data_IF_367593298620
#
_entry.id   IF_367593298620
#
_cell.length_a   1.000
_cell.length_b   1.000
_cell.length_c   1.000
_cell.angle_alpha   90.00
_cell.angle_beta   90.00
_cell.angle_gamma   90.00
#
_symmetry.space_group_name_H-M   'P 1'
#
loop_
_entity.id
_entity.type
_entity.pdbx_description
1 polymer ?
#
# COMPACT_ATOMS: atom_id res chain seq x y z
N UNK A 1 -31.55 -43.20 -42.25
CA UNK A 1 -31.15 -42.66 -41.05
C UNK A 1 -30.23 -42.61 -40.47
N UNK A 2 -29.17 -42.06 -40.61
CA UNK A 2 -28.09 -41.72 -40.45
C UNK A 2 -27.89 -40.88 -39.13
N UNK A 3 -28.00 -41.04 -37.88
CA UNK A 3 -27.50 -40.62 -36.58
C UNK A 3 -25.93 -40.24 -36.62
N UNK A 4 -25.76 -38.91 -36.61
CA UNK A 4 -24.13 -38.43 -36.44
C UNK A 4 -24.05 -38.00 -35.03
N UNK A 5 -23.30 -38.75 -34.06
CA UNK A 5 -22.67 -38.48 -32.72
C UNK A 5 -22.22 -37.28 -32.52
N UNK A 6 -22.31 -35.92 -32.27
CA UNK A 6 -21.49 -34.91 -31.76
C UNK A 6 -21.05 -35.35 -30.70
N UNK A 7 -19.63 -34.89 -30.81
CA UNK A 7 -18.68 -35.22 -29.94
C UNK A 7 -18.65 -33.63 -29.11
N UNK A 8 -18.95 -33.36 -27.43
CA UNK A 8 -19.03 -32.78 -26.64
C UNK A 8 -17.55 -32.27 -26.28
N UNK A 9 -16.81 -30.96 -26.34
CA UNK A 9 -15.64 -30.88 -26.71
C UNK A 9 -15.29 -30.98 -24.68
N UNK A 10 -13.91 -31.45 -24.18
CA UNK A 10 -13.63 -31.50 -23.02
C UNK A 10 -14.16 -30.03 -22.57
N UNK A 11 -14.60 -29.38 -21.50
CA UNK A 11 -14.35 -28.27 -20.47
C UNK A 11 -12.71 -28.01 -20.22
N UNK A 12 -11.75 -26.90 -20.43
CA UNK A 12 -10.81 -26.81 -20.17
C UNK A 12 -11.15 -26.24 -19.18
N UNK A 13 -10.92 -26.94 -17.40
CA UNK A 13 -10.87 -26.24 -16.42
C UNK A 13 -9.44 -25.67 -16.28
N UNK A 14 -9.82 -24.52 -16.74
CA UNK A 14 -8.26 -23.29 -16.15
C UNK A 14 -8.69 -23.13 -14.56
N UNK A 15 -7.43 -23.39 -13.99
CA UNK A 15 -7.55 -23.16 -12.62
C UNK A 15 -6.80 -21.45 -13.09
N UNK A 16 -7.17 -20.60 -12.57
CA UNK A 16 -6.66 -19.37 -12.25
C UNK A 16 -6.08 -19.52 -11.24
N UNK A 17 -5.18 -19.88 -11.15
CA UNK A 17 -4.22 -19.30 -10.03
C UNK A 17 -4.21 -17.57 -9.56
N UNK A 18 -5.14 -18.10 -8.16
CA UNK A 18 -5.36 -16.61 -7.65
C UNK A 18 -4.11 -16.06 -7.90
N UNK A 19 -3.46 -14.71 -8.51
CA UNK A 19 -2.86 -13.79 -8.40
C UNK A 19 -2.69 -13.88 -7.01
N UNK A 20 -1.32 -14.11 -5.94
CA UNK A 20 -1.42 -14.40 -4.86
C UNK A 20 -1.14 -12.54 -4.30
N UNK A 21 -2.02 -12.19 -3.72
CA UNK A 21 -1.86 -10.89 -3.26
C UNK A 21 -0.53 -10.41 -2.63
N UNK A 22 0.05 -9.14 -3.51
CA UNK A 22 1.59 -9.05 -2.80
C UNK A 22 1.61 -8.31 -2.38
N UNK A 23 1.30 -7.98 -1.09
CA UNK A 23 1.53 -6.61 -0.45
C UNK A 23 2.72 -6.29 0.28
N UNK A 24 3.02 -5.32 1.04
CA UNK A 24 3.93 -4.40 1.50
C UNK A 24 3.59 -3.79 2.28
N UNK A 25 4.18 -3.72 3.94
CA UNK A 25 4.31 -2.14 4.67
C UNK A 25 5.51 -2.13 4.94
N UNK A 26 5.26 -0.41 4.99
CA UNK A 26 6.40 0.10 5.47
C UNK A 26 6.01 0.38 7.03
N UNK A 27 6.74 0.49 8.22
CA UNK A 27 6.52 1.14 9.43
C UNK A 27 7.59 1.77 9.72
N UNK A 28 7.08 2.97 10.01
CA UNK A 28 7.77 3.91 10.66
C UNK A 28 8.46 3.63 12.49
N UNK A 29 9.32 3.67 12.82
CA UNK A 29 10.15 3.19 14.34
C UNK A 29 9.63 3.90 15.00
N UNK A 30 9.14 5.45 14.65
CA UNK A 30 8.57 6.13 16.11
C UNK A 30 7.13 6.34 16.27
N UNK A 31 6.50 4.81 15.55
CA UNK A 31 5.09 4.70 16.33
C UNK A 31 6.11 3.60 17.58
N UNK A 32 4.80 3.87 18.28
CA UNK A 32 4.94 3.31 20.11
C UNK A 32 4.78 1.54 19.79
N UNK A 33 5.12 1.40 19.92
CA UNK A 33 5.47 -0.85 19.74
C UNK A 33 5.57 -1.09 18.68
N UNK A 34 6.23 -0.33 18.21
CA UNK A 34 6.49 -1.03 16.26
C UNK A 34 6.83 -2.29 16.49
N UNK A 35 7.81 -2.63 16.95
CA UNK A 35 8.33 -4.20 17.21
C UNK A 35 7.33 -5.02 17.58
N UNK A 36 5.94 -5.45 18.02
CA UNK A 36 4.84 -5.84 18.35
C UNK A 36 4.15 -5.61 17.08
N UNK A 37 3.91 -4.06 16.16
CA UNK A 37 3.74 -4.31 15.44
C UNK A 37 3.94 -5.39 14.27
N UNK A 38 5.26 -5.69 14.34
CA UNK A 38 6.14 -6.31 12.85
C UNK A 38 5.62 -8.05 13.15
N UNK A 39 5.57 -7.84 14.73
CA UNK A 39 5.30 -9.44 14.97
C UNK A 39 3.46 -9.29 14.75
N UNK A 40 3.11 -8.83 14.63
CA UNK A 40 1.59 -8.95 14.26
C UNK A 40 1.00 -8.91 12.86
N UNK A 41 1.79 -7.96 11.89
CA UNK A 41 1.14 -7.97 10.26
C UNK A 41 0.95 -9.64 10.39
N UNK A 42 0.16 -9.96 9.70
CA UNK A 42 -0.09 -10.96 8.79
C UNK A 42 0.63 -11.66 7.92
N UNK A 43 0.62 -13.18 7.61
CA UNK A 43 1.12 -14.05 7.17
C UNK A 43 1.06 -13.73 5.22
N UNK A 44 2.01 -13.28 4.97
CA UNK A 44 2.02 -13.32 3.33
C UNK A 44 2.11 -11.23 3.07
N UNK A 45 2.30 -10.62 4.13
CA UNK A 45 2.44 -9.27 3.88
C UNK A 45 4.12 -9.27 3.74
N UNK A 46 4.59 -8.72 2.99
CA UNK A 46 6.23 -8.24 3.33
C UNK A 46 6.51 -7.13 4.32
N UNK A 47 7.45 -7.22 5.61
CA UNK A 47 7.51 -6.40 6.75
C UNK A 47 8.75 -5.13 6.02
N UNK A 48 8.62 -4.01 6.05
CA UNK A 48 10.18 -2.89 5.76
C UNK A 48 9.88 -2.00 7.10
N UNK A 49 10.91 -2.07 7.44
CA UNK A 49 10.80 -1.34 9.05
C UNK A 49 12.01 -0.04 8.30
N UNK A 50 11.68 1.07 8.58
CA UNK A 50 12.01 2.25 7.70
C UNK A 50 13.16 2.60 9.05
N UNK A 51 14.05 3.39 8.10
CA UNK A 51 15.17 3.64 8.48
C UNK A 51 14.86 5.38 10.08
N UNK A 52 14.82 5.17 11.16
CA UNK A 52 14.64 6.74 11.73
C UNK A 52 15.37 8.07 11.12
N UNK A 53 16.21 7.76 11.00
CA UNK A 53 17.24 9.38 10.59
C UNK A 53 17.53 9.60 9.22
N UNK A 54 16.78 8.61 8.27
CA UNK A 54 17.05 8.88 6.37
C UNK A 54 15.53 8.93 6.25
N UNK A 55 15.62 9.72 5.24
CA UNK A 55 14.01 10.14 4.49
C UNK A 55 12.96 8.82 4.02
N UNK A 56 12.14 8.86 4.97
CA UNK A 56 11.35 7.91 4.83
C UNK A 56 10.15 8.12 3.27
N UNK A 57 10.52 8.85 2.33
CA UNK A 57 9.46 8.53 0.97
C UNK A 57 10.56 8.27 0.37
N UNK A 58 12.13 8.76 0.45
CA UNK A 58 12.91 8.08 -0.46
C UNK A 58 12.92 6.66 -0.67
N UNK A 59 13.12 6.18 0.87
CA UNK A 59 13.04 5.26 1.07
C UNK A 59 12.04 3.71 0.63
N UNK A 60 11.01 4.29 0.53
CA UNK A 60 9.56 3.36 0.82
C UNK A 60 10.12 3.57 -1.10
N UNK A 61 10.58 4.59 -1.80
CA UNK A 61 10.38 4.51 -3.09
C UNK A 61 11.67 3.77 -3.56
N UNK A 62 13.09 3.68 -2.97
CA UNK A 62 13.96 2.71 -3.16
C UNK A 62 13.00 1.14 -3.03
N UNK A 63 12.65 0.93 -2.22
CA UNK A 63 11.93 -0.15 -2.20
C UNK A 63 11.10 -0.65 -3.06
N UNK A 64 10.13 0.09 -3.56
CA UNK A 64 8.77 -0.25 -4.38
C UNK A 64 9.62 -0.42 -5.77
N UNK A 65 10.54 0.69 -6.20
CA UNK A 65 11.34 0.55 -7.13
C UNK A 65 12.29 -0.93 -7.73
N UNK A 66 11.76 -1.93 -6.51
CA UNK A 66 12.55 -3.10 -6.93
C UNK A 66 10.92 -3.78 -6.98
N UNK A 67 9.88 -3.40 -7.12
CA UNK A 67 8.43 -4.65 -6.50
C UNK A 67 7.82 -4.36 -8.10
N UNK A 68 7.06 -5.07 -8.05
CA UNK A 68 5.96 -5.27 -9.34
C UNK A 68 4.32 -5.70 -8.85
N UNK A 69 3.51 -5.41 -9.83
CA UNK A 69 2.36 -6.35 -9.19
C UNK A 69 1.57 -5.53 -8.03
N UNK A 70 1.70 -4.85 -6.97
CA UNK A 70 1.56 -5.10 -5.86
C UNK A 70 0.24 -4.51 -5.89
N UNK A 71 -0.92 -5.12 -4.93
CA UNK A 71 -1.92 -5.01 -4.76
C UNK A 71 -2.48 -4.23 -3.41
N UNK A 72 -1.36 -4.06 -2.80
CA UNK A 72 -1.32 -2.98 -1.56
C UNK A 72 -0.23 -2.80 -1.18
N UNK A 73 0.12 -1.22 -0.78
CA UNK A 73 1.05 -0.98 -0.07
C UNK A 73 0.33 -0.60 1.49
N UNK A 74 0.95 -1.02 2.33
CA UNK A 74 0.46 -0.36 3.79
C UNK A 74 2.10 0.30 4.27
N UNK A 75 1.34 1.60 5.24
CA UNK A 75 2.24 2.79 5.74
C UNK A 75 1.50 2.95 7.09
N UNK A 76 2.74 1.80 7.97
CA UNK A 76 2.24 2.67 9.79
C UNK A 76 3.30 3.85 10.42
N UNK A 77 2.56 4.49 10.73
CA UNK A 77 3.56 6.03 11.14
C UNK A 77 2.77 6.96 11.99
N UNK A 78 3.15 7.93 12.43
CA UNK A 78 2.48 8.97 13.06
C UNK A 78 2.28 9.87 12.01
N UNK A 79 0.60 10.51 12.19
CA UNK A 79 0.38 11.30 11.68
C UNK A 79 -1.02 12.63 11.76
N UNK A 80 -1.41 13.25 10.84
CA UNK A 80 -2.35 14.05 11.31
C UNK A 80 -2.92 14.52 10.54
N UNK A 81 -4.42 15.41 10.16
CA UNK A 81 -5.16 16.07 9.03
C UNK A 81 -4.10 16.42 8.10
N UNK A 82 -3.98 16.13 6.82
CA UNK A 82 -3.01 15.93 5.90
C UNK A 82 -1.45 15.71 6.06
N UNK A 83 -1.43 15.09 6.41
CA UNK A 83 0.13 15.08 6.86
C UNK A 83 0.45 13.21 7.51
N UNK A 84 1.64 12.60 6.60
CA UNK A 84 2.38 11.27 7.38
C UNK A 84 3.50 11.46 7.83
N UNK A 85 4.49 11.41 8.94
CA UNK A 85 5.22 11.59 9.05
C UNK A 85 6.16 10.07 8.87
N UNK A 86 7.18 10.20 8.15
CA UNK A 86 8.14 9.22 7.76
C UNK A 86 9.49 9.65 7.99
N UNK A 87 10.50 8.46 8.70
CA UNK A 87 11.54 8.82 9.20
C UNK A 87 11.70 10.20 9.79
N UNK A 88 13.29 10.96 8.91
CA UNK A 88 13.24 12.12 8.93
C UNK A 88 12.05 13.06 8.31
N UNK A 89 11.10 12.41 6.91
CA UNK A 89 10.78 13.22 6.08
C UNK A 89 8.95 13.75 6.75
N UNK A 90 8.60 14.73 5.81
CA UNK A 90 7.10 14.99 6.40
C UNK A 90 6.52 14.73 4.89
N UNK A 91 5.58 14.07 4.25
CA UNK A 91 4.63 13.71 3.34
C UNK A 91 3.17 14.38 3.65
N UNK A 92 3.52 15.57 3.51
CA UNK A 92 2.12 16.85 3.35
C UNK A 92 1.95 17.58 2.06
N UNK A 93 0.74 17.92 2.46
CA UNK A 93 0.21 19.31 1.04
C UNK A 93 1.32 20.25 1.28
N UNK A 94 2.22 20.94 1.97
CA UNK A 94 3.13 21.45 1.95
C UNK A 94 4.50 21.27 1.25
N UNK A 95 4.34 19.70 1.73
CA UNK A 95 6.03 18.77 0.83
C UNK A 95 5.45 18.14 -0.06
N UNK A 96 4.39 17.80 -0.73
CA UNK A 96 3.99 16.67 -1.39
C UNK A 96 4.92 17.05 -2.89
N UNK A 97 4.68 18.62 -3.57
CA UNK A 97 5.01 18.60 -4.29
C UNK A 97 6.34 18.78 -4.92
N UNK A 98 7.52 18.67 -4.04
CA UNK A 98 8.93 17.61 -3.38
C UNK A 98 8.72 16.30 -4.25
N UNK A 99 8.12 15.95 -3.54
CA UNK A 99 7.69 13.91 -3.66
C UNK A 99 6.90 13.71 -5.12
N UNK A 100 6.57 14.64 -5.69
CA UNK A 100 5.62 14.28 -6.64
C UNK A 100 6.28 13.18 -7.62
N UNK A 101 7.82 13.31 -7.70
CA UNK A 101 8.46 12.10 -8.91
C UNK A 101 8.71 10.92 -8.12
N UNK A 102 8.84 10.98 -6.85
CA UNK A 102 8.57 9.65 -6.07
C UNK A 102 7.51 8.99 -5.82
N UNK A 103 5.94 9.77 -5.83
CA UNK A 103 4.90 9.70 -5.66
C UNK A 103 4.57 8.78 -7.10
N UNK A 104 4.94 8.97 -7.80
CA UNK A 104 4.47 9.13 -9.63
C UNK A 104 5.64 7.25 -9.72
N UNK A 105 6.32 7.75 -9.33
CA UNK A 105 6.82 6.29 -9.53
C UNK A 105 7.05 5.03 -8.52
N UNK A 106 5.77 5.32 -7.63
CA UNK A 106 5.38 4.16 -7.18
C UNK A 106 4.49 3.36 -7.86
N UNK A 107 3.93 4.06 -8.91
CA UNK A 107 2.53 3.86 -9.27
C UNK A 107 3.06 2.48 -10.15
N UNK A 108 4.68 2.69 -10.59
CA UNK A 108 4.87 1.12 -11.64
C UNK A 108 5.03 -0.08 -10.94
N UNK A 109 5.21 0.11 -9.51
CA UNK A 109 5.33 -1.21 -8.80
C UNK A 109 3.88 -1.69 -8.34
N UNK A 110 2.61 -0.62 -8.63
CA UNK A 110 1.26 -1.09 -8.21
C UNK A 110 0.57 -1.35 -9.48
N UNK A 111 -0.45 -2.26 -9.05
CA UNK A 111 -1.61 -2.91 -9.97
C UNK A 111 -2.72 -1.49 -10.10
N UNK A 112 -3.42 -1.76 -11.31
CA UNK A 112 -4.27 -0.58 -11.36
C UNK A 112 -5.63 -0.39 -10.46
N UNK A 113 -5.34 -1.40 -9.45
CA UNK A 113 -6.51 -1.74 -8.09
C UNK A 113 -5.91 -1.77 -7.27
N UNK A 114 -4.55 -1.34 -7.16
CA UNK A 114 -3.77 -1.52 -5.84
C UNK A 114 -4.67 0.08 -4.73
N UNK A 115 -4.68 -0.79 -3.01
CA UNK A 115 -4.45 0.14 -2.03
C UNK A 115 -3.24 0.14 -1.85
N UNK A 116 -3.28 2.00 -1.00
CA UNK A 116 -2.79 2.74 -0.45
C UNK A 116 -3.04 3.21 0.93
N UNK A 117 -2.56 2.10 1.88
CA UNK A 117 -3.64 2.27 3.10
C UNK A 117 -2.30 3.38 4.08
N UNK A 118 -2.98 4.19 4.69
CA UNK A 118 -2.33 5.25 5.55
C UNK A 118 -2.59 4.39 6.62
N UNK A 119 -2.12 3.84 7.42
CA UNK A 119 -2.40 3.44 9.17
C UNK A 119 -1.39 4.88 9.80
N UNK A 120 -1.88 6.12 9.80
CA UNK A 120 -1.57 7.56 10.97
C UNK A 120 -2.99 7.88 11.24
N UNK A 121 -2.75 8.47 12.10
CA UNK A 121 -3.90 9.21 13.29
C UNK A 121 -4.32 10.39 12.26
N UNK A 122 -5.49 10.28 12.27
CA UNK A 122 -6.91 11.11 11.28
C UNK A 122 -6.38 12.26 10.09
N UNK A 123 -5.24 10.94 9.14
CA UNK A 123 -4.69 11.60 9.00
C UNK A 123 -5.94 12.03 6.98
N UNK A 124 -7.19 11.41 7.26
CA UNK A 124 -7.95 11.88 6.42
C UNK A 124 -9.10 12.49 6.85
N UNK A 125 -9.12 12.61 8.43
CA UNK A 125 -10.20 13.35 9.24
C UNK A 125 -10.72 14.65 8.91
N UNK A 126 -10.32 15.42 7.94
CA UNK A 126 -11.14 16.69 7.60
C UNK A 126 -10.62 16.97 6.44
N UNK A 127 -11.02 18.16 5.39
CA UNK A 127 -11.00 18.53 4.55
C UNK A 127 -9.33 18.59 4.00
N UNK A 128 -8.42 19.03 4.64
CA UNK A 128 -7.29 19.07 4.27
C UNK A 128 -6.72 17.98 4.37
N UNK A 129 -7.39 17.01 5.19
CA UNK A 129 -7.10 15.22 4.71
C UNK A 129 -7.58 14.46 3.73
N UNK A 130 -8.79 14.98 3.73
CA UNK A 130 -8.94 14.35 2.02
C UNK A 130 -8.40 15.42 1.18
N UNK A 131 -8.47 16.83 1.19
CA UNK A 131 -7.43 17.43 -0.30
C UNK A 131 -5.88 16.53 -0.28
N UNK A 132 -5.38 15.77 0.90
CA UNK A 132 -4.20 15.29 0.73
C UNK A 132 -4.21 14.33 0.34
N UNK A 133 -5.24 12.65 0.82
CA UNK A 133 -5.43 11.65 0.28
C UNK A 133 -5.82 11.68 -1.32
N UNK A 134 -6.60 12.95 -1.71
CA UNK A 134 -7.13 12.98 -3.18
C UNK A 134 -5.32 13.27 -3.74
N UNK A 135 -4.38 14.32 -3.79
CA UNK A 135 -3.52 14.47 -4.16
C UNK A 135 -2.57 13.40 -4.24
N UNK A 136 -2.13 12.41 -3.23
CA UNK A 136 -1.41 11.31 -2.90
C UNK A 136 -2.58 10.35 -4.10
N UNK A 137 -3.40 9.87 -4.56
CA UNK A 137 -4.27 8.94 -4.92
C UNK A 137 -3.84 9.71 -6.62
N UNK A 138 -3.83 11.05 -6.97
CA UNK A 138 -3.99 11.35 -8.26
C UNK A 138 -2.07 11.51 -8.65
N UNK A 139 -1.43 11.06 -7.50
CA UNK A 139 -0.03 10.94 -7.88
C UNK A 139 0.58 9.61 -8.48
N UNK A 140 -0.43 8.55 -7.29
CA UNK A 140 0.14 6.98 -7.22
C UNK A 140 -0.65 6.60 -8.17
N UNK A 141 -1.91 6.58 -8.80
CA UNK A 141 -2.77 5.92 -8.92
C UNK A 141 -3.93 5.15 -8.21
N UNK A 142 -3.76 5.04 -6.91
CA UNK A 142 -3.90 3.71 -6.20
C UNK A 142 -4.90 4.28 -5.30
N UNK A 143 -5.64 3.39 -4.61
CA UNK A 143 -7.17 3.71 -3.89
C UNK A 143 -6.36 4.19 -2.60
N UNK A 144 -6.49 5.24 -2.44
CA UNK A 144 -5.87 5.83 -0.47
C UNK A 144 -6.69 6.03 -0.03
N UNK A 145 -6.48 5.12 1.06
CA UNK A 145 -7.52 5.39 2.33
C UNK A 145 -6.87 5.69 3.93
N UNK A 146 -6.87 6.47 4.86
CA UNK A 146 -6.76 5.79 6.35
C UNK A 146 -7.75 4.62 6.92
N UNK A 147 -6.63 3.83 7.67
CA UNK A 147 -7.33 2.60 7.58
C UNK A 147 -7.02 2.27 9.08
N UNK A 148 -7.56 1.65 9.93
CA UNK A 148 -7.37 0.90 11.21
C UNK A 148 -6.53 -0.48 10.88
N UNK A 149 -5.82 -0.83 11.96
CA UNK A 149 -4.04 -1.44 12.40
C UNK A 149 -5.02 -2.71 12.31
N UNK A 150 -6.26 -3.07 12.08
CA UNK A 150 -6.72 -4.28 12.12
C UNK A 150 -6.93 -4.65 11.07
N UNK A 151 -6.95 -4.07 9.85
CA UNK A 151 -6.82 -4.14 8.45
C UNK A 151 -5.51 -4.91 7.96
N UNK A 152 -4.50 -4.63 9.19
CA UNK A 152 -3.32 -5.24 8.58
C UNK A 152 -2.41 -6.73 9.64
N UNK A 153 -3.26 -6.54 10.57
CA UNK A 153 -2.97 -7.53 11.50
C UNK A 153 -4.16 -8.42 11.48
N UNK A 154 -3.74 -10.24 11.59
CA UNK A 154 -4.72 -11.37 12.12
C UNK A 154 -4.90 -11.01 13.59
N UNK A 155 -6.74 -10.79 13.52
CA UNK A 155 -7.26 -10.06 15.00
C UNK A 155 -6.63 -11.87 15.87
N UNK A 156 -5.86 -11.71 16.84
CA UNK A 156 -5.48 -12.44 17.57
C UNK A 156 -6.50 -12.45 19.00
#
# INVERSE_FOLDING_TARGET
>A
MTATLQKAPAASLTFSASAASREIVFIDPAVTDYPDLVTGVRSGVEVVVLEAMADGVEQISSVLAQRHNLTAVHVVSHGSPGRVQLGTSELSLETIDRYSWELQAWAESLTNTAELLIYGCEVAKDDRGWVFVNMVHSLTGANVADSPLSRLTDSN
#
